data_IF_688986840248
#
_entry.id   IF_688986840248
#
_cell.length_a   1.000
_cell.length_b   1.000
_cell.length_c   1.000
_cell.angle_alpha   90.00
_cell.angle_beta   90.00
_cell.angle_gamma   90.00
#
_symmetry.space_group_name_H-M   'P 1'
#
loop_
_entity.id
_entity.type
_entity.pdbx_description
1 polymer ?
#
# COMPACT_ATOMS: atom_id res chain seq x y z
N UNK A 1 -43.24 10.14 -13.87
CA UNK A 1 -43.11 10.30 -15.31
C UNK A 1 -41.87 10.70 -15.24
N UNK A 2 -40.82 9.08 -16.15
CA UNK A 2 -39.67 9.20 -16.53
C UNK A 2 -38.80 10.40 -17.00
N UNK A 3 -37.67 10.87 -16.24
CA UNK A 3 -37.35 12.07 -17.11
C UNK A 3 -35.40 11.05 -17.25
N UNK A 4 -35.09 10.93 -18.72
CA UNK A 4 -34.07 10.86 -19.54
C UNK A 4 -33.08 11.69 -19.29
N UNK A 5 -32.14 11.45 -18.35
CA UNK A 5 -30.80 12.03 -18.66
C UNK A 5 -29.52 11.67 -19.68
N UNK A 6 -29.54 12.04 -20.73
CA UNK A 6 -28.69 11.68 -22.12
C UNK A 6 -27.04 11.77 -21.33
N UNK A 7 -26.70 10.42 -21.64
CA UNK A 7 -24.95 10.36 -21.75
C UNK A 7 -24.51 10.90 -24.02
N UNK A 8 -23.75 11.95 -23.69
CA UNK A 8 -23.21 12.26 -24.89
C UNK A 8 -21.80 11.24 -24.93
N UNK A 9 -22.47 10.68 -25.48
CA UNK A 9 -21.48 9.77 -26.90
C UNK A 9 -20.58 10.62 -27.60
N UNK A 10 -19.26 10.76 -27.62
CA UNK A 10 -17.76 11.39 -28.27
C UNK A 10 -17.64 10.51 -28.98
N UNK A 11 -18.03 10.32 -30.26
CA UNK A 11 -17.20 9.34 -31.43
C UNK A 11 -16.66 10.37 -32.09
N UNK A 12 -15.13 9.86 -32.07
CA UNK A 12 -14.22 10.01 -32.67
C UNK A 12 -13.85 8.92 -33.82
N UNK A 13 -14.15 9.33 -34.98
CA UNK A 13 -14.20 8.98 -36.46
C UNK A 13 -12.99 8.65 -37.02
N UNK A 14 -12.02 7.68 -36.71
CA UNK A 14 -11.09 7.52 -37.53
C UNK A 14 -10.52 6.60 -38.50
N UNK A 15 -10.67 6.69 -40.10
CA UNK A 15 -11.02 5.79 -41.17
C UNK A 15 -9.65 4.68 -40.73
N UNK A 16 -9.57 3.39 -41.27
CA UNK A 16 -8.95 2.13 -42.13
C UNK A 16 -7.93 2.20 -41.55
N UNK A 17 -8.53 0.75 -41.19
CA UNK A 17 -7.30 -0.08 -40.39
C UNK A 17 -7.93 -0.87 -39.41
N UNK A 18 -8.64 -2.32 -39.65
CA UNK A 18 -9.18 -3.05 -38.40
C UNK A 18 -8.22 -3.72 -37.60
N UNK A 19 -7.55 -3.03 -37.08
CA UNK A 19 -6.38 -3.37 -35.70
C UNK A 19 -7.52 -4.24 -35.09
N UNK A 20 -7.68 -5.24 -34.79
CA UNK A 20 -8.52 -6.11 -33.71
C UNK A 20 -7.57 -6.41 -32.47
N UNK A 21 -7.31 -4.98 -31.51
CA UNK A 21 -6.76 -5.04 -30.55
C UNK A 21 -7.12 -6.06 -29.39
N UNK A 22 -6.41 -6.89 -29.20
CA UNK A 22 -6.42 -8.17 -27.93
C UNK A 22 -7.05 -7.64 -26.83
N UNK A 23 -7.95 -7.97 -26.33
CA UNK A 23 -9.05 -7.59 -24.87
C UNK A 23 -8.35 -7.74 -23.99
N UNK A 24 -7.18 -7.35 -23.71
CA UNK A 24 -6.64 -6.99 -22.48
C UNK A 24 -7.20 -4.99 -21.99
N UNK A 25 -7.73 -5.45 -21.67
CA UNK A 25 -8.63 -4.42 -21.06
C UNK A 25 -7.53 -3.81 -19.56
N UNK A 26 -6.66 -2.81 -20.33
CA UNK A 26 -6.20 -1.95 -19.35
C UNK A 26 -7.29 -1.67 -18.25
N UNK A 27 -7.50 -1.53 -17.25
CA UNK A 27 -8.27 -1.49 -16.21
C UNK A 27 -7.73 0.11 -15.83
N UNK A 28 -8.52 0.97 -15.96
CA UNK A 28 -8.72 2.44 -15.27
C UNK A 28 -7.84 2.75 -14.01
N UNK A 29 -6.73 3.21 -14.07
CA UNK A 29 -6.16 3.69 -12.03
C UNK A 29 -7.31 4.07 -11.69
N UNK A 30 -7.59 3.69 -10.57
CA UNK A 30 -8.33 4.20 -9.15
C UNK A 30 -7.81 4.45 -8.62
N UNK A 31 -6.14 4.58 -8.78
CA UNK A 31 -5.30 5.50 -7.55
C UNK A 31 -6.17 7.26 -7.45
N UNK A 32 -6.60 7.51 -6.09
CA UNK A 32 -7.09 8.89 -5.90
C UNK A 32 -5.92 10.22 -6.27
N UNK A 33 -5.98 11.17 -6.78
CA UNK A 33 -5.39 11.99 -6.60
C UNK A 33 -5.62 12.74 -5.31
N UNK A 34 -4.37 13.07 -5.20
CA UNK A 34 -4.54 13.82 -3.61
C UNK A 34 -4.07 15.20 -4.21
N UNK A 35 -4.88 16.38 -3.41
CA UNK A 35 -4.18 17.58 -3.09
C UNK A 35 -3.96 17.87 -1.99
N UNK A 36 -2.78 18.07 -1.72
CA UNK A 36 -1.93 18.04 -0.19
C UNK A 36 -2.00 19.46 0.34
N UNK A 37 -2.60 20.59 -0.60
CA UNK A 37 -3.34 21.84 0.33
C UNK A 37 -1.93 22.41 1.06
N UNK A 38 -1.27 21.81 1.86
CA UNK A 38 0.34 22.52 2.00
C UNK A 38 1.45 21.90 1.02
N UNK A 39 2.27 23.08 0.85
CA UNK A 39 3.12 22.39 -0.86
C UNK A 39 4.35 22.77 0.53
N UNK A 40 4.32 22.91 2.24
CA UNK A 40 5.44 22.91 2.84
C UNK A 40 5.74 21.36 3.27
N UNK A 41 5.03 20.75 3.20
CA UNK A 41 5.06 19.43 3.68
C UNK A 41 5.57 18.29 2.88
N UNK A 42 5.60 18.63 1.33
CA UNK A 42 6.50 18.09 0.42
C UNK A 42 7.39 18.30 0.30
N UNK A 43 8.27 20.09 0.73
CA UNK A 43 9.12 20.47 0.79
C UNK A 43 10.07 19.53 2.12
N UNK A 44 9.41 19.68 3.13
CA UNK A 44 9.95 19.24 4.29
C UNK A 44 10.04 17.65 4.12
N UNK A 45 9.29 16.76 3.66
CA UNK A 45 9.20 15.72 3.19
C UNK A 45 11.31 15.24 1.68
N UNK A 46 10.99 16.42 0.77
CA UNK A 46 11.97 16.40 -0.23
C UNK A 46 13.28 16.86 0.18
N UNK A 47 13.24 17.29 1.61
CA UNK A 47 14.67 17.91 2.31
C UNK A 47 15.58 17.30 2.50
N UNK A 48 17.05 17.32 2.33
CA UNK A 48 18.22 16.40 2.73
C UNK A 48 18.92 17.12 3.38
N UNK A 49 19.29 16.36 4.61
CA UNK A 49 19.84 17.16 5.85
C UNK A 49 21.34 16.82 5.31
N UNK A 50 22.56 17.42 5.78
CA UNK A 50 23.58 17.31 5.81
C UNK A 50 23.97 15.96 6.83
N UNK A 51 23.38 16.08 7.81
CA UNK A 51 23.30 14.52 8.40
C UNK A 51 22.20 14.07 8.90
N UNK A 52 21.28 12.78 8.68
CA UNK A 52 20.40 12.11 9.12
C UNK A 52 20.42 11.79 10.26
N UNK A 53 19.15 12.43 10.83
CA UNK A 53 19.20 11.98 12.22
C UNK A 53 18.89 10.78 12.35
N UNK A 54 18.31 9.73 13.33
CA UNK A 54 17.40 8.84 13.46
C UNK A 54 15.87 8.69 14.08
N UNK A 55 14.84 8.38 13.95
CA UNK A 55 13.93 7.91 14.57
C UNK A 55 13.55 7.42 15.54
N UNK A 56 13.23 7.07 16.35
CA UNK A 56 13.13 5.80 17.48
C UNK A 56 11.53 5.25 17.04
N UNK A 57 11.58 3.84 16.22
CA UNK A 57 10.31 3.29 16.13
C UNK A 57 10.05 1.98 16.82
N UNK A 58 11.06 1.75 18.05
CA UNK A 58 10.78 0.50 18.85
C UNK A 58 9.75 0.44 19.64
N UNK A 59 9.13 1.92 20.20
CA UNK A 59 7.47 1.50 21.09
C UNK A 59 6.35 0.85 19.69
N UNK A 60 6.63 1.14 18.35
CA UNK A 60 5.44 0.36 17.63
C UNK A 60 6.24 -0.80 17.45
N UNK A 61 7.08 -1.21 17.01
CA UNK A 61 8.36 -2.34 16.76
C UNK A 61 7.72 -3.44 18.12
N UNK A 62 7.59 -2.84 18.97
CA UNK A 62 7.05 -4.06 19.90
C UNK A 62 5.69 -4.04 20.14
N UNK A 63 4.58 -3.25 19.89
CA UNK A 63 3.33 -3.08 19.49
C UNK A 63 3.18 -4.38 18.38
N UNK A 64 3.88 -4.07 17.42
CA UNK A 64 3.80 -4.90 15.68
C UNK A 64 3.87 -6.48 16.62
N UNK A 65 5.31 -6.43 17.30
CA UNK A 65 6.14 -7.95 17.66
C UNK A 65 4.67 -8.51 18.59
N UNK A 66 3.92 -7.82 19.47
CA UNK A 66 3.28 -8.37 20.21
C UNK A 66 1.81 -8.93 20.11
N UNK A 67 1.16 -8.20 18.75
CA UNK A 67 0.24 -7.97 18.54
C UNK A 67 -0.46 -8.53 16.86
N UNK A 68 0.67 -8.37 16.24
CA UNK A 68 0.81 -9.04 14.65
C UNK A 68 0.87 -10.39 14.55
N UNK A 69 0.04 -11.20 14.25
CA UNK A 69 0.57 -12.58 13.58
C UNK A 69 1.64 -12.22 12.67
N UNK A 70 2.93 -12.87 12.62
CA UNK A 70 4.01 -12.71 12.13
C UNK A 70 3.61 -13.69 10.99
N UNK A 71 3.10 -14.78 10.58
CA UNK A 71 3.20 -15.49 9.55
C UNK A 71 1.87 -15.19 8.68
N UNK A 72 0.53 -15.11 9.29
CA UNK A 72 -0.42 -14.30 8.48
C UNK A 72 -0.68 -12.87 7.94
N UNK A 73 -0.23 -11.75 9.10
CA UNK A 73 -0.21 -10.58 9.00
C UNK A 73 -1.52 -9.97 9.47
N UNK A 74 -2.60 -10.90 9.89
CA UNK A 74 -3.50 -10.42 11.24
C UNK A 74 -3.20 -9.87 12.64
N UNK A 75 -4.27 -8.93 12.87
CA UNK A 75 -4.00 -8.33 14.00
C UNK A 75 -4.53 -8.84 15.22
N UNK A 76 -4.17 -8.70 16.29
CA UNK A 76 -5.01 -9.35 17.78
C UNK A 76 -5.33 -7.56 18.57
N UNK A 77 -6.58 -7.40 17.26
CA UNK A 77 -7.20 -5.69 17.92
C UNK A 77 -7.95 -5.85 19.20
N UNK A 78 -8.43 -6.48 19.78
CA UNK A 78 -8.79 -7.00 21.41
C UNK A 78 -7.44 -6.63 22.55
N UNK A 79 -6.47 -7.35 21.89
CA UNK A 79 -5.05 -7.06 22.74
C UNK A 79 -4.39 -6.19 22.08
N UNK A 80 -4.56 -5.74 21.00
CA UNK A 80 -3.92 -3.96 20.87
C UNK A 80 -4.59 -3.28 21.26
N UNK A 81 -6.12 -3.05 21.90
CA UNK A 81 -6.54 -2.43 21.87
C UNK A 81 -6.53 -2.02 24.16
N UNK A 82 -5.91 -3.14 24.58
CA UNK A 82 -5.64 -2.93 25.65
C UNK A 82 -4.31 -2.19 25.94
N UNK A 83 -3.17 -1.69 24.80
CA UNK A 83 -1.94 -1.47 24.91
C UNK A 83 -2.39 0.00 23.82
N UNK A 84 -3.77 0.41 24.06
CA UNK A 84 -3.94 1.80 22.52
C UNK A 84 -3.19 2.91 23.86
N UNK A 85 -2.72 2.92 24.92
CA UNK A 85 -1.87 4.43 25.52
C UNK A 85 -0.50 4.28 24.86
N UNK A 86 0.11 3.14 25.07
CA UNK A 86 1.96 2.83 24.28
C UNK A 86 0.89 3.31 22.56
N UNK A 87 0.43 2.87 22.10
CA UNK A 87 -0.12 3.83 20.76
C UNK A 87 0.26 4.85 20.29
N UNK A 88 -0.94 5.69 21.20
CA UNK A 88 -0.87 6.97 21.38
C UNK A 88 0.48 7.94 22.17
N UNK A 89 1.37 7.09 22.66
CA UNK A 89 2.07 8.05 22.52
C UNK A 89 3.41 7.63 21.42
N UNK A 90 3.33 6.59 20.93
CA UNK A 90 4.24 6.39 19.15
C UNK A 90 3.63 7.60 18.45
N UNK A 91 2.37 7.89 18.49
CA UNK A 91 1.59 9.01 17.25
C UNK A 91 1.88 10.47 17.76
N UNK A 92 1.41 10.37 18.97
CA UNK A 92 2.35 11.73 19.65
C UNK A 92 3.78 11.99 19.28
N UNK A 93 4.57 11.56 18.93
CA UNK A 93 6.26 11.28 18.65
C UNK A 93 6.23 11.05 17.34
N UNK A 94 5.13 10.67 16.11
CA UNK A 94 5.50 11.14 14.81
C UNK A 94 4.94 12.19 14.70
N UNK A 95 4.38 12.84 15.73
CA UNK A 95 3.20 14.34 15.27
C UNK A 95 4.31 15.26 15.30
N UNK A 96 5.81 15.64 16.40
CA UNK A 96 6.61 16.17 16.77
C UNK A 96 7.82 16.08 15.85
N UNK A 97 7.88 14.89 15.11
CA UNK A 97 9.59 14.71 14.81
C UNK A 97 9.10 16.12 13.97
N UNK A 98 10.92 16.65 13.66
CA UNK A 98 10.94 17.71 12.29
C UNK A 98 11.79 16.33 11.37
N UNK A 99 10.52 16.72 10.25
CA UNK A 99 11.41 16.06 8.93
C UNK A 99 12.38 16.63 8.46
N UNK A 100 12.67 17.58 8.44
CA UNK A 100 14.09 17.81 7.57
C UNK A 100 15.06 17.29 8.32
N UNK A 101 15.06 16.90 9.92
CA UNK A 101 16.09 16.43 10.55
C UNK A 101 16.69 14.91 9.35
N UNK A 102 15.83 14.30 8.90
CA UNK A 102 15.45 12.92 8.38
C UNK A 102 16.16 12.90 7.47
N UNK A 103 16.85 11.97 7.21
CA UNK A 103 17.44 11.35 5.73
C UNK A 103 16.28 10.64 5.01
N UNK A 104 16.26 10.68 3.47
CA UNK A 104 15.32 9.58 2.75
C UNK A 104 14.92 8.81 3.10
N UNK A 105 14.87 7.96 3.31
CA UNK A 105 15.07 6.52 3.87
C UNK A 105 14.24 6.28 5.00
N UNK A 106 14.99 7.24 6.13
CA UNK A 106 13.99 7.66 7.57
C UNK A 106 12.94 8.18 7.02
N UNK A 107 12.60 8.93 6.20
CA UNK A 107 11.30 9.69 6.14
C UNK A 107 10.52 8.55 5.61
N UNK A 108 10.50 7.70 4.84
CA UNK A 108 10.02 6.57 3.67
C UNK A 108 9.45 5.79 4.90
N UNK A 109 10.58 5.34 5.65
CA UNK A 109 9.94 3.89 7.17
C UNK A 109 9.46 4.66 7.96
N UNK A 110 9.95 6.15 8.47
CA UNK A 110 8.93 6.79 9.08
C UNK A 110 7.34 7.01 8.47
N UNK A 111 7.30 7.67 7.25
CA UNK A 111 5.79 7.77 7.07
C UNK A 111 4.92 6.24 6.61
N UNK A 112 5.76 5.05 5.69
CA UNK A 112 5.35 3.95 5.95
C UNK A 112 4.43 3.45 7.48
N UNK A 113 5.47 3.70 8.55
CA UNK A 113 4.86 3.08 9.65
C UNK A 113 3.73 4.64 10.42
N UNK A 114 3.91 5.38 10.08
CA UNK A 114 2.57 6.60 10.44
C UNK A 114 1.58 5.75 9.73
N UNK A 115 1.60 5.57 8.48
CA UNK A 115 0.42 5.01 7.71
C UNK A 115 -0.53 3.92 8.39
N UNK A 116 0.43 3.06 8.89
CA UNK A 116 0.15 1.64 9.31
C UNK A 116 -0.44 1.89 10.62
N UNK A 117 0.07 2.83 11.35
CA UNK A 117 -0.02 2.94 12.88
C UNK A 117 -1.58 3.99 12.86
N UNK A 118 -1.54 4.82 12.19
CA UNK A 118 -2.79 5.90 12.16
C UNK A 118 -3.64 4.62 11.68
N UNK A 119 -3.94 3.46 10.89
CA UNK A 119 -4.51 2.77 9.97
C UNK A 119 -5.05 1.76 11.36
N UNK A 120 -4.15 1.63 12.39
CA UNK A 120 -4.57 0.56 13.68
C UNK A 120 -5.31 1.61 14.18
N UNK A 121 -4.98 2.79 14.58
CA UNK A 121 -5.38 3.78 15.61
C UNK A 121 -7.76 3.94 15.07
N UNK A 122 -7.30 4.55 13.45
CA UNK A 122 -8.83 4.24 13.26
C UNK A 122 -9.58 2.83 13.58
N UNK A 123 -9.09 1.50 13.26
CA UNK A 123 -9.88 0.54 13.61
C UNK A 123 -9.84 0.28 14.64
N UNK A 124 -9.12 0.52 16.41
CA UNK A 124 -9.52 0.85 17.53
C UNK A 124 -10.27 1.67 18.09
N UNK A 125 -10.77 2.84 17.15
CA UNK A 125 -11.63 3.61 17.49
C UNK A 125 -13.21 3.06 17.50
N UNK A 126 -13.17 2.22 16.29
CA UNK A 126 -14.41 1.71 15.89
C UNK A 126 -14.53 -0.22 16.33
N UNK A 127 -13.80 -0.71 16.88
CA UNK A 127 -13.13 -1.69 17.41
C UNK A 127 -14.22 -1.65 18.77
N UNK A 128 -14.75 -2.85 19.25
CA UNK A 128 -15.03 -3.72 17.94
C UNK A 128 -16.59 -4.56 17.23
N UNK A 129 -17.05 -2.77 16.99
CA UNK A 129 -18.45 -3.16 15.95
C UNK A 129 -17.64 -3.12 14.26
N UNK A 130 -16.34 -2.29 14.08
CA UNK A 130 -16.24 -2.53 12.88
C UNK A 130 -15.84 -3.85 12.07
N UNK A 131 -16.49 -4.17 11.02
CA UNK A 131 -16.36 -5.43 10.24
C UNK A 131 -15.47 -5.13 8.75
N UNK A 132 -15.24 -3.65 8.51
CA UNK A 132 -14.91 -3.20 7.55
C UNK A 132 -14.08 -2.15 7.66
N UNK A 133 -13.02 -1.67 7.18
CA UNK A 133 -12.76 -0.33 6.94
C UNK A 133 -13.39 0.55 6.25
N UNK A 134 -14.09 0.42 5.26
CA UNK A 134 -15.17 0.69 4.23
C UNK A 134 -16.30 1.19 5.16
N UNK A 135 -16.68 0.53 5.97
CA UNK A 135 -17.70 0.86 6.44
C UNK A 135 -17.48 2.23 7.22
N UNK A 136 -16.49 2.79 7.70
CA UNK A 136 -16.14 3.81 8.22
C UNK A 136 -16.24 5.22 7.08
N UNK A 137 -17.25 6.05 7.94
CA UNK A 137 -16.61 7.75 6.98
C UNK A 137 -15.51 8.36 6.75
N UNK A 138 -15.55 8.30 5.71
CA UNK A 138 -14.07 9.22 5.20
C UNK A 138 -12.84 8.40 5.62
N UNK A 139 -12.52 7.50 5.88
CA UNK A 139 -11.00 6.14 6.12
C UNK A 139 -9.93 6.77 6.11
N UNK A 140 -9.73 7.11 4.56
CA UNK A 140 -8.66 7.93 4.04
C UNK A 140 -8.74 9.72 3.71
N UNK A 141 -9.43 9.74 3.63
CA UNK A 141 -9.81 11.08 3.24
C UNK A 141 -9.40 12.21 4.53
N UNK A 142 -9.92 12.01 5.94
CA UNK A 142 -10.17 12.75 6.63
C UNK A 142 -8.52 13.04 7.26
N UNK A 143 -8.49 14.50 7.00
CA UNK A 143 -7.59 14.99 7.57
C UNK A 143 -7.38 15.42 9.16
N UNK A 144 -6.80 14.63 10.17
CA UNK A 144 -7.00 14.19 11.38
C UNK A 144 -5.52 13.85 12.05
N UNK A 145 -4.67 13.32 11.06
CA UNK A 145 -3.23 12.46 11.50
C UNK A 145 -1.87 13.23 11.82
N UNK A 146 -1.26 13.92 12.68
CA UNK A 146 0.08 14.45 12.77
C UNK A 146 0.94 13.89 12.38
N UNK A 147 1.89 14.57 11.98
CA UNK A 147 2.91 13.81 11.29
C UNK A 147 3.93 15.06 10.72
N UNK A 148 5.13 14.97 11.65
CA UNK A 148 6.00 16.15 11.92
C UNK A 148 5.36 17.36 11.35
N UNK A 149 4.30 18.35 12.70
CA UNK A 149 4.13 19.18 12.53
C UNK A 149 2.67 19.37 11.23
N UNK A 150 2.85 18.29 10.42
CA UNK A 150 1.40 18.71 9.79
C UNK A 150 0.09 17.72 9.72
N UNK A 151 -0.78 18.29 9.69
CA UNK A 151 -1.58 17.90 9.65
C UNK A 151 -2.38 16.78 8.57
N UNK A 152 -2.59 15.84 8.49
CA UNK A 152 -3.04 15.03 6.86
C UNK A 152 -4.03 13.78 7.27
N UNK A 153 -4.16 13.37 5.63
CA UNK A 153 -4.89 12.11 6.04
C UNK A 153 -4.16 10.78 5.36
N UNK A 154 -4.89 9.77 5.47
CA UNK A 154 -4.17 8.38 5.17
C UNK A 154 -3.82 8.73 3.81
N UNK A 155 -5.01 9.06 2.82
CA UNK A 155 -4.53 9.35 1.43
C UNK A 155 -3.44 11.06 1.23
N UNK A 156 -3.46 11.51 2.05
CA UNK A 156 -1.94 12.27 1.98
C UNK A 156 -0.54 11.50 2.24
N UNK A 157 -0.89 10.64 3.32
CA UNK A 157 0.48 10.25 3.50
C UNK A 157 1.03 9.06 2.00
N UNK A 158 0.25 8.31 1.84
CA UNK A 158 -0.05 7.27 0.65
C UNK A 158 0.45 7.46 -0.76
N UNK A 159 -0.81 8.85 -1.24
CA UNK A 159 -0.85 9.28 -2.31
C UNK A 159 -0.47 10.44 -2.56
N UNK A 160 -0.06 11.27 -1.27
CA UNK A 160 0.47 12.55 -2.01
C UNK A 160 1.81 12.79 -1.35
N UNK A 161 2.16 11.69 -0.58
CA UNK A 161 3.35 11.84 0.03
C UNK A 161 4.29 10.85 -0.77
N UNK A 162 4.21 9.13 0.31
CA UNK A 162 5.39 8.20 -0.31
C UNK A 162 5.13 7.77 -1.87
N UNK A 163 3.79 7.46 -2.33
CA UNK A 163 3.48 7.01 -3.87
C UNK A 163 4.34 8.07 -4.52
N UNK A 164 4.33 9.19 -4.92
CA UNK A 164 4.86 10.54 -5.42
C UNK A 164 6.39 10.81 -5.47
N UNK A 165 6.37 10.53 -4.32
CA UNK A 165 8.12 11.32 -3.63
C UNK A 165 9.56 10.02 -4.25
N UNK A 166 9.02 9.26 -3.05
CA UNK A 166 9.47 7.71 -3.76
C UNK A 166 9.44 6.84 -4.50
N UNK A 167 8.99 6.71 -5.21
CA UNK A 167 8.27 6.00 -6.57
C UNK A 167 9.05 4.46 -6.31
N UNK A 168 8.55 4.09 -4.97
CA UNK A 168 8.77 2.64 -4.96
C UNK A 168 8.04 1.37 -4.84
N UNK A 169 7.71 0.98 -6.11
CA UNK A 169 6.94 -0.07 -5.86
C UNK A 169 6.19 -0.76 -4.99
N UNK A 170 7.36 -1.28 -4.18
CA UNK A 170 6.94 -2.03 -3.15
C UNK A 170 6.97 -1.64 -2.36
N UNK A 171 6.00 -0.54 -2.10
CA UNK A 171 5.47 0.09 -0.60
C UNK A 171 3.70 -0.13 -1.02
N UNK A 172 3.56 -0.85 -1.69
CA UNK A 172 1.84 -1.63 -1.95
C UNK A 172 2.04 -2.47 -0.93
N UNK A 173 3.35 -3.15 -0.59
CA UNK A 173 2.83 -4.48 0.02
C UNK A 173 3.48 -4.14 1.55
N UNK A 174 3.59 -2.53 2.13
CA UNK A 174 4.56 -1.97 3.12
C UNK A 174 3.10 -1.72 3.79
N UNK A 175 2.10 -1.03 3.12
CA UNK A 175 1.06 0.03 4.32
C UNK A 175 -0.13 -1.09 3.96
N UNK A 176 -0.64 -1.08 4.90
CA UNK A 176 -1.78 -2.09 5.21
C UNK A 176 -2.92 -1.18 5.69
N UNK A 177 -4.13 -1.52 4.82
CA UNK A 177 -5.46 -0.76 5.18
C UNK A 177 -6.16 -1.59 5.80
N UNK A 178 -5.79 -2.32 6.98
CA UNK A 178 -6.76 -3.51 7.87
C UNK A 178 -7.59 -4.31 7.36
N UNK A 179 -7.12 -5.04 5.90
CA UNK A 179 -8.24 -5.75 4.93
C UNK A 179 -7.57 -6.92 5.25
N UNK A 180 -8.41 -8.10 4.80
CA UNK A 180 -7.86 -9.85 4.71
C UNK A 180 -7.03 -9.83 3.41
N UNK A 181 -7.84 -8.45 2.42
CA UNK A 181 -7.25 -8.89 1.18
C UNK A 181 -5.98 -7.74 0.73
N UNK A 182 -6.10 -6.78 2.39
CA UNK A 182 -4.30 -5.58 1.94
C UNK A 182 -3.23 -7.03 2.14
N UNK A 183 -2.23 -6.54 1.79
CA UNK A 183 -0.69 -7.28 2.29
C UNK A 183 -0.43 -7.12 3.67
N UNK A 184 -0.24 -8.95 3.70
CA UNK A 184 0.06 -8.69 5.64
C UNK A 184 0.79 -7.70 6.10
N UNK A 185 0.06 -6.98 7.38
CA UNK A 185 1.11 -6.75 7.96
C UNK A 185 2.42 -6.92 8.11
N UNK A 186 3.43 -6.23 8.64
CA UNK A 186 4.51 -6.81 9.32
C UNK A 186 4.97 -6.39 10.61
N UNK A 187 5.14 -7.65 11.29
CA UNK A 187 5.04 -7.72 12.63
C UNK A 187 6.40 -7.09 12.84
N UNK A 188 7.05 -6.23 12.07
CA UNK A 188 8.25 -5.27 12.34
C UNK A 188 7.80 -3.54 12.16
N UNK A 189 8.77 -2.80 12.41
CA UNK A 189 8.40 -1.21 12.26
C UNK A 189 9.50 -1.25 11.24
N UNK A 190 8.90 -0.29 9.97
CA UNK A 190 10.16 -0.09 8.78
C UNK A 190 11.00 0.71 9.83
N UNK A 191 12.51 0.97 9.20
CA UNK A 191 13.79 1.68 9.61
C UNK A 191 14.31 2.19 8.82
N UNK A 192 15.16 3.23 8.68
CA UNK A 192 15.99 3.68 7.52
C UNK A 192 16.99 3.30 7.05
N UNK A 193 17.93 2.78 8.20
CA UNK A 193 18.71 1.62 7.83
C UNK A 193 19.01 0.58 7.07
N UNK A 194 16.91 0.54 7.22
CA UNK A 194 16.83 -1.40 6.72
C UNK A 194 15.87 -1.37 5.53
N UNK A 195 15.34 0.07 5.46
CA UNK A 195 14.18 0.19 4.54
C UNK A 195 14.18 -0.35 3.26
N UNK A 196 15.26 -0.59 2.63
CA UNK A 196 15.33 -1.11 0.81
C UNK A 196 14.97 -3.09 1.25
N UNK A 197 15.66 -3.28 2.38
CA UNK A 197 15.72 -4.81 2.73
C UNK A 197 13.86 -5.59 3.30
N UNK A 198 13.81 -4.47 4.29
CA UNK A 198 12.32 -4.64 4.64
C UNK A 198 10.72 -4.54 3.37
N UNK A 199 11.02 -3.55 2.85
CA UNK A 199 9.98 -2.97 1.62
C UNK A 199 10.36 -4.60 0.85
N UNK A 200 11.87 -5.40 -0.10
CA UNK A 200 12.03 -6.50 -0.69
C UNK A 200 11.23 -8.07 0.18
N UNK A 201 11.51 -7.95 2.16
CA UNK A 201 11.00 -8.86 2.61
C UNK A 201 9.31 -8.86 2.46
N UNK A 202 8.87 -7.78 2.68
CA UNK A 202 7.56 -7.31 2.19
C UNK A 202 6.52 -7.09 1.22
N UNK A 203 7.59 -7.26 0.31
CA UNK A 203 7.02 -7.87 -1.55
C UNK A 203 7.16 -9.45 -1.55
N UNK A 204 8.00 -10.08 -1.32
CA UNK A 204 8.17 -11.55 -0.80
C UNK A 204 7.04 -12.38 -0.31
N UNK A 205 6.96 -11.94 1.11
CA UNK A 205 5.85 -12.40 1.91
C UNK A 205 4.76 -12.30 0.98
N UNK A 206 4.16 -11.18 0.96
CA UNK A 206 3.19 -11.17 -0.34
C UNK A 206 2.99 -12.02 -1.61
N UNK A 207 4.06 -11.62 -2.04
CA UNK A 207 4.01 -12.28 -3.69
C UNK A 207 4.28 -14.00 -3.58
N UNK A 208 4.49 -14.87 -2.06
CA UNK A 208 5.14 -16.31 -2.53
C UNK A 208 3.66 -16.86 -1.65
N UNK A 209 2.69 -16.01 -0.99
CA UNK A 209 1.45 -16.33 -0.63
C UNK A 209 0.39 -16.89 -1.55
N UNK A 210 -0.01 -18.10 -1.16
CA UNK A 210 -0.98 -18.36 -1.98
C UNK A 210 -2.23 -17.93 -2.22
N UNK A 211 -2.36 -16.52 -0.85
CA UNK A 211 -3.32 -15.89 -0.82
C UNK A 211 -3.78 -14.89 -1.80
N UNK A 212 -2.52 -14.66 -1.93
CA UNK A 212 -1.75 -13.44 -3.15
C UNK A 212 -1.69 -13.64 -4.58
N UNK A 213 -0.97 -15.04 -4.69
CA UNK A 213 -0.23 -15.29 -5.75
C UNK A 213 -0.66 -16.98 -5.85
N UNK A 214 -1.17 -17.21 -7.17
CA UNK A 214 -1.36 -18.62 -7.04
C UNK A 214 -1.42 -19.30 -8.85
N UNK A 215 -1.06 -20.71 -9.25
CA UNK A 215 -1.41 -20.65 -10.62
C UNK A 215 -2.36 -21.84 -10.24
N UNK A 216 -3.20 -21.68 -11.06
CA UNK A 216 -4.60 -22.27 -11.41
C UNK A 216 -4.62 -22.86 -13.35
N UNK A 217 -4.05 -24.26 -13.10
CA UNK A 217 -4.23 -24.68 -14.92
C UNK A 217 -3.15 -23.98 -15.58
N UNK A 218 -3.48 -23.40 -16.49
CA UNK A 218 -2.64 -22.18 -17.51
C UNK A 218 -2.57 -20.72 -16.55
N UNK A 219 -3.05 -20.54 -15.67
CA UNK A 219 -3.45 -18.83 -15.68
C UNK A 219 -2.77 -18.31 -14.28
N UNK A 220 -1.88 -17.38 -14.42
CA UNK A 220 -1.32 -16.94 -13.24
C UNK A 220 -2.13 -16.05 -12.05
N UNK A 221 -2.73 -16.45 -11.27
CA UNK A 221 -3.97 -15.54 -10.16
C UNK A 221 -3.15 -15.02 -9.64
N UNK A 222 -3.10 -13.68 -9.56
CA UNK A 222 -2.71 -12.80 -8.37
C UNK A 222 -3.66 -11.72 -8.27
N UNK A 223 -3.27 -11.22 -7.04
CA UNK A 223 -4.37 -9.82 -5.78
C UNK A 223 -4.65 -8.93 -7.21
N UNK A 224 -6.50 -8.36 -7.01
CA UNK A 224 -6.35 -7.39 -7.92
C UNK A 224 -6.05 -5.73 -7.49
N UNK A 225 -5.01 -5.91 -6.43
CA UNK A 225 -4.28 -4.45 -6.00
C UNK A 225 -3.38 -4.60 -6.94
N UNK A 226 -2.53 -5.67 -7.27
CA UNK A 226 -1.64 -5.67 -8.53
C UNK A 226 -2.61 -4.62 -10.19
N UNK A 227 -3.19 -4.78 -10.24
CA UNK A 227 -4.32 -4.02 -10.73
C UNK A 227 -4.36 -3.27 -10.63
N UNK A 228 -5.06 -2.48 -9.78
CA UNK A 228 -5.07 -0.90 -9.16
C UNK A 228 -4.07 -0.21 -9.35
N UNK A 229 -3.04 -0.86 -8.83
CA UNK A 229 -1.81 0.24 -9.20
C UNK A 229 -1.07 -0.67 -10.00
N UNK A 230 -1.35 -1.02 -11.12
CA UNK A 230 -0.64 -1.54 -12.25
C UNK A 230 0.85 -0.36 -12.46
N UNK A 231 0.49 0.89 -13.02
CA UNK A 231 1.17 1.82 -13.10
C UNK A 231 2.57 2.17 -12.31
N UNK A 232 2.22 1.67 -10.77
CA UNK A 232 3.36 1.76 -10.06
C UNK A 232 4.22 0.43 -10.13
N UNK A 233 3.58 -0.49 -10.52
CA UNK A 233 4.76 -1.70 -11.08
C UNK A 233 5.47 -1.81 -12.42
N UNK A 234 4.38 -1.43 -13.41
CA UNK A 234 5.06 -0.99 -14.64
C UNK A 234 5.53 -0.22 -15.70
N UNK A 235 5.54 0.76 -14.71
CA UNK A 235 5.28 2.65 -15.27
C UNK A 235 7.25 2.48 -15.36
N UNK A 236 7.35 3.42 -15.92
CA UNK A 236 9.03 3.92 -16.13
C UNK A 236 9.43 4.94 -15.05
N UNK A 237 8.17 5.64 -14.44
CA UNK A 237 9.09 6.06 -12.79
C UNK A 237 9.01 5.64 -11.59
N UNK A 238 8.42 4.01 -11.69
CA UNK A 238 8.74 3.57 -10.52
C UNK A 238 10.15 2.59 -10.44
N UNK A 239 10.43 2.11 -9.66
CA UNK A 239 10.99 0.96 -9.24
C UNK A 239 10.99 0.11 -7.88
N UNK A 240 11.28 -1.19 -7.65
CA UNK A 240 11.70 -1.98 -8.91
C UNK A 240 10.22 -1.96 -9.90
N UNK A 241 10.88 -2.22 -11.25
CA UNK A 241 9.33 -2.27 -12.35
C UNK A 241 9.64 -3.40 -13.24
N UNK A 242 8.67 -4.04 -14.28
CA UNK A 242 8.99 -5.35 -14.61
C UNK A 242 7.70 -4.81 -16.17
N UNK A 243 7.99 -5.44 -17.22
CA UNK A 243 7.38 -5.46 -18.47
C UNK A 243 5.66 -5.35 -18.29
N UNK A 244 5.49 -6.67 -17.30
CA UNK A 244 4.45 -6.92 -17.45
C UNK A 244 3.77 -7.45 -15.51
N UNK A 245 2.89 -7.21 -15.30
CA UNK A 245 2.67 -8.12 -13.67
C UNK A 245 3.05 -8.92 -13.72
N UNK A 246 2.84 -10.02 -14.42
CA UNK A 246 3.65 -11.33 -14.38
C UNK A 246 4.96 -11.74 -14.08
N UNK A 247 5.71 -10.47 -14.56
CA UNK A 247 6.97 -10.85 -14.11
C UNK A 247 7.43 -9.85 -13.69
N UNK A 248 6.59 -8.92 -13.08
CA UNK A 248 6.89 -8.05 -11.49
C UNK A 248 6.55 -9.39 -10.46
N UNK A 249 5.51 -9.95 -10.49
CA UNK A 249 5.29 -11.13 -9.40
C UNK A 249 6.23 -11.83 -9.08
N UNK A 250 6.99 -12.72 -10.70
CA UNK A 250 8.22 -13.40 -11.07
C UNK A 250 9.11 -13.09 -9.93
N UNK A 251 9.49 -12.05 -9.75
CA UNK A 251 10.70 -11.04 -8.83
C UNK A 251 10.73 -11.75 -7.67
N UNK A 252 9.47 -11.50 -6.76
CA UNK A 252 9.41 -11.64 -6.18
C UNK A 252 9.01 -13.00 -5.37
N UNK A 253 7.89 -13.79 -6.24
CA UNK A 253 7.61 -15.06 -6.45
C UNK A 253 7.73 -16.07 -5.82
N UNK A 254 7.39 -17.34 -5.91
CA UNK A 254 8.26 -18.70 -5.67
C UNK A 254 9.11 -18.72 -6.76
N UNK A 255 10.33 -20.06 -6.72
CA UNK A 255 10.43 -20.65 -7.79
C UNK A 255 9.45 -21.58 -8.91
N UNK A 256 8.61 -21.93 -8.43
CA UNK A 256 7.70 -22.39 -9.30
C UNK A 256 7.00 -21.25 -9.69
N UNK A 257 6.35 -20.14 -9.17
CA UNK A 257 5.45 -18.79 -9.94
C UNK A 257 6.87 -18.03 -11.09
N UNK A 258 8.53 -17.95 -11.09
CA UNK A 258 9.22 -17.87 -11.56
C UNK A 258 9.46 -18.67 -12.64
N UNK A 259 9.25 -20.27 -12.76
CA UNK A 259 9.67 -21.09 -13.97
C UNK A 259 8.32 -20.85 -14.40
N UNK A 260 7.30 -20.63 -13.74
CA UNK A 260 5.61 -20.63 -14.53
C UNK A 260 5.77 -20.13 -15.29
N UNK A 261 6.03 -17.94 -15.41
CA UNK A 261 6.02 -16.57 -15.90
C UNK A 261 7.22 -17.33 -16.96
N UNK A 262 8.33 -17.86 -17.05
CA UNK A 262 9.40 -17.94 -17.75
C UNK A 262 8.85 -18.81 -18.62
N UNK A 263 8.35 -20.05 -18.90
CA UNK A 263 7.49 -21.21 -19.92
C UNK A 263 6.91 -20.21 -20.48
N UNK A 264 5.68 -19.27 -19.96
CA UNK A 264 4.74 -18.14 -21.09
C UNK A 264 5.96 -16.95 -21.72
N UNK A 265 7.33 -17.00 -21.45
CA UNK A 265 8.38 -15.50 -22.09
C UNK A 265 7.43 -14.54 -21.56
N UNK A 266 7.23 -14.13 -20.34
CA UNK A 266 7.23 -13.44 -19.02
C UNK A 266 5.55 -12.73 -18.90
N UNK A 267 4.50 -13.46 -20.25
CA UNK A 267 3.25 -13.08 -20.20
C UNK A 267 2.30 -14.15 -20.19
N UNK A 268 2.25 -15.17 -19.15
CA UNK A 268 0.85 -15.76 -18.99
C UNK A 268 -0.37 -14.78 -19.08
N UNK A 269 -1.42 -15.90 -19.02
CA UNK A 269 -2.53 -15.24 -18.91
C UNK A 269 -2.77 -14.53 -17.53
N UNK A 270 -3.14 -13.63 -17.47
CA UNK A 270 -3.46 -13.21 -15.28
C UNK A 270 -5.08 -13.57 -15.37
N UNK A 271 -4.99 -14.02 -14.11
CA UNK A 271 -6.31 -13.47 -13.72
C UNK A 271 -6.34 -13.00 -12.14
N UNK A 272 -7.38 -12.45 -12.46
CA UNK A 272 -7.39 -11.32 -10.41
C UNK A 272 -8.38 -12.42 -9.14
N UNK A 273 -7.64 -12.68 -7.98
CA UNK A 273 -8.25 -12.88 -6.91
C UNK A 273 -8.90 -11.38 -6.61
N UNK A 274 -10.15 -12.08 -6.04
CA UNK A 274 -10.97 -10.87 -5.62
C UNK A 274 -10.28 -10.65 -3.77
N UNK A 275 -10.93 -9.07 -3.86
CA UNK A 275 -10.23 -8.73 -2.88
C UNK A 275 -11.04 -8.63 -1.34
N UNK A 276 -11.00 -8.98 -0.72
CA UNK A 276 -11.51 -9.40 0.77
C UNK A 276 -11.96 -8.64 1.79
N UNK A 277 -12.74 -7.58 1.98
CA UNK A 277 -12.85 -6.01 2.34
C UNK A 277 -13.49 -6.49 3.77
N UNK A 278 -13.20 -7.57 4.45
CA UNK A 278 -13.39 -8.02 6.28
C UNK A 278 -12.34 -7.48 6.77
N UNK A 279 -12.25 -6.84 7.99
CA UNK A 279 -11.27 -6.87 8.96
C UNK A 279 -10.36 -8.15 9.20
N UNK A 280 -8.97 -7.43 9.10
CA UNK A 280 -8.53 -8.38 9.26
C UNK A 280 -7.58 -9.18 10.84
N UNK A 281 -8.40 -9.05 11.13
CA UNK A 281 -8.87 -9.68 12.70
C UNK A 281 -8.29 -11.17 12.94
N UNK A 282 -7.80 -11.57 14.32
CA UNK A 282 -7.24 -13.00 14.27
C UNK A 282 -8.03 -13.68 15.29
N UNK A 283 -9.48 -13.54 15.39
CA UNK A 283 -10.46 -14.09 15.75
C UNK A 283 -10.26 -15.55 15.89
#
# INVERSE_FOLDING_TARGET
MRIFAGVVLALVLIAGGAYVLPSTSLVRFLAPKVDLGDAQVLKDVRHKPEKSAIFDHSGFAQLLAEHVDSAAGRVDYAGLKKDQKKLDAYLEKLGAVDLKTLGADEKLALLINAYNAYTLQLILENYPGVKSIKDLKSPWKSKRYKVGGHTLSLDDIEHGLIRPVYKDSRIHFAVNCASIGCPPLQAFAFEGEKIDAQLDLAARKTLQDTRYVRIEGDKLKISVLLNWYGDDFIGEDYSPRSKTLAAYVARFGTPEVRAFVEKHQGAPSVGFIDYDWSLNDVK
#
